data_IF_779627795588
#
_entry.id   IF_779627795588
#
_cell.length_a   1.000
_cell.length_b   1.000
_cell.length_c   1.000
_cell.angle_alpha   90.00
_cell.angle_beta   90.00
_cell.angle_gamma   90.00
#
_symmetry.space_group_name_H-M   'P 1'
#
loop_
_entity.id
_entity.type
_entity.pdbx_description
1 polymer ?
#
# COMPACT_ATOMS: atom_id res chain seq x y z
N UNK A 1 -17.89 -1.10 30.71
CA UNK A 1 -17.32 -0.42 29.17
C UNK A 1 -18.67 -1.14 28.81
N UNK A 2 -20.01 -0.05 28.02
CA UNK A 2 -20.95 -0.19 27.11
C UNK A 2 -20.07 -0.32 25.56
N UNK A 3 -20.16 -1.30 24.91
CA UNK A 3 -19.71 -1.11 23.68
C UNK A 3 -20.63 -2.37 22.65
N UNK A 4 -20.75 -1.48 21.45
CA UNK A 4 -21.55 -2.23 20.84
C UNK A 4 -20.80 -2.39 19.09
N UNK A 5 -21.45 -3.69 18.10
CA UNK A 5 -20.97 -3.50 17.12
C UNK A 5 -22.32 -3.86 16.05
N UNK A 6 -22.01 -2.90 15.49
CA UNK A 6 -23.53 -3.23 14.30
C UNK A 6 -22.96 -2.95 12.69
N UNK A 7 -24.19 -3.53 11.82
CA UNK A 7 -23.47 -3.93 10.37
C UNK A 7 -24.92 -3.65 9.52
N UNK A 8 -25.00 -3.07 8.60
CA UNK A 8 -26.51 -2.71 7.61
C UNK A 8 -25.62 -3.40 6.10
N UNK A 9 -26.72 -4.17 5.64
CA UNK A 9 -26.64 -4.69 3.99
C UNK A 9 -27.79 -3.38 3.41
N UNK A 10 -26.66 -2.51 2.57
CA UNK A 10 -27.42 -1.53 1.52
C UNK A 10 -27.97 -2.60 0.31
N UNK A 11 -28.95 -2.71 0.02
CA UNK A 11 -29.21 -2.87 -1.63
C UNK A 11 -28.87 -1.72 -1.76
N UNK A 12 -28.82 -1.32 -3.06
CA UNK A 12 -28.56 -0.31 -3.91
C UNK A 12 -30.09 -0.43 -4.48
N UNK A 13 -31.06 0.87 -3.85
CA UNK A 13 -31.90 1.03 -4.29
C UNK A 13 -32.04 2.73 -3.94
N UNK A 14 -33.31 3.23 -5.12
CA UNK A 14 -32.83 4.89 -5.26
C UNK A 14 -33.56 5.23 -4.16
N UNK A 15 -34.06 4.47 -2.88
CA UNK A 15 -34.83 5.47 -1.89
C UNK A 15 -33.11 4.68 -0.14
N UNK A 16 -33.40 5.62 0.44
CA UNK A 16 -32.72 5.62 1.66
C UNK A 16 -33.27 5.17 2.77
N UNK A 17 -33.77 4.23 2.45
CA UNK A 17 -33.93 2.94 3.22
C UNK A 17 -33.42 2.04 3.90
N UNK A 18 -32.95 1.73 5.22
CA UNK A 18 -32.00 0.61 5.87
C UNK A 18 -33.32 -0.37 5.94
N UNK A 19 -32.86 -1.72 5.30
CA UNK A 19 -33.94 -2.96 5.09
C UNK A 19 -34.17 -3.92 6.46
N UNK A 20 -32.86 -3.61 6.91
CA UNK A 20 -32.32 -5.16 8.21
C UNK A 20 -31.07 -4.04 8.99
N UNK A 21 -31.25 -4.70 10.52
CA UNK A 21 -30.25 -4.54 11.36
C UNK A 21 -29.58 -5.57 11.90
N UNK A 22 -28.59 -5.19 12.36
CA UNK A 22 -27.41 -6.15 13.15
C UNK A 22 -26.73 -5.69 14.06
N UNK A 23 -26.87 -5.95 15.70
CA UNK A 23 -25.92 -5.88 16.32
C UNK A 23 -25.66 -7.01 17.20
N UNK A 24 -24.72 -6.52 18.25
CA UNK A 24 -24.11 -7.32 19.06
C UNK A 24 -23.38 -6.63 20.24
N UNK A 25 -23.79 -6.86 21.22
CA UNK A 25 -23.29 -6.36 22.31
C UNK A 25 -21.84 -7.33 23.20
N UNK A 26 -21.20 -5.99 24.00
CA UNK A 26 -20.08 -7.10 24.61
C UNK A 26 -20.34 -8.55 25.57
N UNK A 27 -21.86 -8.31 25.96
CA UNK A 27 -22.40 -9.43 26.54
C UNK A 27 -22.76 -10.54 26.03
N UNK A 28 -22.90 -10.56 24.59
CA UNK A 28 -23.25 -11.52 23.77
C UNK A 28 -24.23 -11.22 23.16
N UNK A 29 -25.06 -10.49 23.97
CA UNK A 29 -26.41 -10.31 23.52
C UNK A 29 -27.00 -9.56 21.81
N UNK A 30 -27.71 -10.54 21.47
CA UNK A 30 -28.04 -9.83 19.73
C UNK A 30 -29.09 -9.06 19.51
N UNK A 31 -29.31 -8.09 18.33
CA UNK A 31 -30.32 -7.77 17.70
C UNK A 31 -30.38 -8.16 16.13
N UNK A 32 -31.43 -9.03 15.64
CA UNK A 32 -31.61 -8.73 14.15
C UNK A 32 -32.80 -8.74 13.45
N UNK A 33 -33.14 -7.80 12.78
CA UNK A 33 -34.42 -7.83 12.52
C UNK A 33 -34.47 -5.95 11.59
N UNK A 34 -35.47 -5.87 11.10
CA UNK A 34 -35.96 -4.85 10.40
C UNK A 34 -36.37 -3.28 11.05
N UNK A 35 -36.70 -3.79 12.14
CA UNK A 35 -37.59 -2.81 13.55
C UNK A 35 -36.38 -1.54 13.36
N UNK A 36 -36.58 -0.99 12.98
CA UNK A 36 -35.59 0.45 13.81
C UNK A 36 -35.72 0.80 15.11
N UNK A 37 -36.88 0.52 15.57
CA UNK A 37 -37.09 1.20 17.23
C UNK A 37 -36.53 -0.16 17.83
N UNK A 38 -36.21 -1.19 17.43
CA UNK A 38 -36.02 -2.39 18.25
C UNK A 38 -34.34 -2.29 18.07
N UNK A 39 -33.99 -2.17 17.21
CA UNK A 39 -32.09 -1.59 16.96
C UNK A 39 -31.67 -0.83 17.64
N UNK A 40 -32.51 0.43 18.01
CA UNK A 40 -31.75 2.15 18.81
C UNK A 40 -32.15 1.51 20.03
N UNK A 41 -33.36 1.10 20.35
CA UNK A 41 -33.88 0.97 22.13
C UNK A 41 -32.58 -0.50 22.68
N UNK A 42 -31.74 -1.60 21.70
CA UNK A 42 -30.87 -2.27 22.18
C UNK A 42 -29.26 -1.61 21.83
N UNK A 43 -29.04 -0.27 21.33
CA UNK A 43 -28.32 0.54 21.42
C UNK A 43 -28.24 1.12 22.13
N UNK A 44 -29.08 2.07 22.94
CA UNK A 44 -29.68 3.20 23.69
C UNK A 44 -28.03 3.31 25.13
N UNK A 45 -27.90 4.08 25.34
CA UNK A 45 -26.42 3.81 26.49
C UNK A 45 -25.35 3.53 26.18
N UNK A 46 -25.20 3.26 24.76
CA UNK A 46 -23.50 2.54 24.72
C UNK A 46 -22.79 3.80 24.78
N UNK A 47 -21.96 3.60 25.09
CA UNK A 47 -20.33 4.59 25.15
C UNK A 47 -19.87 4.84 24.01
N UNK A 48 -19.51 3.44 23.78
CA UNK A 48 -19.05 2.83 21.90
C UNK A 48 -20.03 2.46 21.39
N UNK A 49 -19.82 2.39 19.61
CA UNK A 49 -20.34 1.84 18.91
C UNK A 49 -18.98 1.50 17.75
N UNK A 50 -18.93 0.81 17.61
CA UNK A 50 -17.90 -0.13 16.66
C UNK A 50 -18.89 -1.04 15.23
N UNK A 51 -18.08 -0.34 14.33
CA UNK A 51 -18.64 -1.10 12.88
C UNK A 51 -17.40 -0.80 11.42
N UNK A 52 -17.47 -1.70 10.79
CA UNK A 52 -16.85 -1.69 9.88
C UNK A 52 -16.64 -0.70 8.27
N UNK A 53 -15.88 0.21 8.45
CA UNK A 53 -16.00 1.17 6.88
C UNK A 53 -17.69 2.26 7.60
N UNK A 54 -17.67 2.13 8.74
CA UNK A 54 -18.97 2.78 9.53
C UNK A 54 -18.97 4.27 8.94
N UNK A 55 -17.87 4.55 9.11
CA UNK A 55 -17.63 6.49 8.75
C UNK A 55 -18.32 6.59 7.77
N UNK A 56 -17.51 5.45 6.38
CA UNK A 56 -18.06 6.17 5.10
C UNK A 56 -19.07 4.60 4.61
N UNK A 57 -19.84 4.43 5.34
CA UNK A 57 -21.03 3.95 4.85
C UNK A 57 -22.51 3.99 5.74
N UNK A 58 -22.32 3.55 6.74
CA UNK A 58 -23.37 3.73 8.25
C UNK A 58 -23.82 4.50 8.33
N UNK A 59 -22.98 5.49 9.15
CA UNK A 59 -23.17 6.83 9.51
C UNK A 59 -24.13 7.66 8.58
N UNK A 60 -23.68 7.79 7.16
CA UNK A 60 -24.86 8.60 6.61
C UNK A 60 -26.27 8.40 6.47
N UNK A 61 -27.05 6.99 7.39
CA UNK A 61 -27.76 6.97 7.59
C UNK A 61 -28.48 7.08 8.41
N UNK A 62 -27.26 7.23 9.95
CA UNK A 62 -27.99 6.76 11.21
C UNK A 62 -27.70 8.48 12.07
N UNK A 63 -26.75 9.37 11.25
CA UNK A 63 -26.45 10.24 11.77
C UNK A 63 -27.23 11.35 13.24
N UNK A 64 -28.52 11.17 11.91
CA UNK A 64 -29.74 12.11 12.58
C UNK A 64 -30.23 11.23 13.63
N UNK A 65 -30.42 10.18 13.80
CA UNK A 65 -30.95 8.74 14.64
C UNK A 65 -30.10 9.03 15.85
N UNK A 66 -28.93 8.66 15.74
CA UNK A 66 -27.97 8.57 16.76
C UNK A 66 -28.18 9.83 17.99
N UNK A 67 -28.27 11.32 16.92
CA UNK A 67 -28.50 11.85 18.09
C UNK A 67 -30.18 12.46 18.65
N UNK A 68 -31.36 11.55 18.12
CA UNK A 68 -32.08 11.61 18.65
C UNK A 68 -32.01 10.41 19.46
N UNK A 69 -31.44 9.10 19.82
CA UNK A 69 -31.02 8.54 20.89
C UNK A 69 -30.32 8.22 21.50
N UNK A 70 -30.00 9.66 22.29
CA UNK A 70 -28.91 10.22 23.15
C UNK A 70 -27.63 9.25 22.33
N UNK A 71 -27.00 9.00 21.22
CA UNK A 71 -25.70 8.52 21.36
C UNK A 71 -25.00 9.50 20.41
N UNK A 72 -25.24 11.10 20.39
CA UNK A 72 -24.11 11.94 20.40
C UNK A 72 -23.09 11.88 20.53
N UNK A 73 -23.00 11.32 21.49
CA UNK A 73 -21.60 11.70 22.47
C UNK A 73 -20.76 9.81 22.38
N UNK A 74 -21.42 9.01 21.42
CA UNK A 74 -20.96 8.23 21.71
C UNK A 74 -19.48 7.89 20.69
N UNK A 75 -18.37 6.96 21.47
CA UNK A 75 -17.35 6.77 20.54
C UNK A 75 -17.62 5.59 19.38
N UNK A 76 -17.26 6.70 18.21
CA UNK A 76 -17.40 5.89 16.93
C UNK A 76 -16.32 5.15 17.18
N UNK A 77 -15.55 3.16 16.74
CA UNK A 77 -15.12 3.08 15.99
C UNK A 77 -15.02 2.21 14.89
N UNK A 78 -14.35 2.70 13.84
CA UNK A 78 -13.76 2.01 12.60
C UNK A 78 -12.90 1.02 12.63
N UNK A 79 -13.38 -0.52 12.69
CA UNK A 79 -12.50 -1.22 12.29
C UNK A 79 -11.31 -1.18 10.92
N UNK A 80 -11.56 -0.40 10.02
CA UNK A 80 -11.03 -0.91 8.67
C UNK A 80 -10.36 0.46 8.87
N UNK A 81 -10.02 1.06 9.74
CA UNK A 81 -9.45 2.27 9.66
C UNK A 81 -7.84 1.73 10.64
N UNK A 82 -8.62 0.83 11.69
CA UNK A 82 -7.07 0.27 12.44
C UNK A 82 -6.40 -0.81 11.51
N UNK A 83 -7.07 -1.92 11.08
CA UNK A 83 -6.70 -2.67 10.45
C UNK A 83 -5.40 -3.06 9.99
N UNK A 84 -5.09 -1.40 8.83
CA UNK A 84 -3.70 -1.53 8.38
C UNK A 84 -2.71 -1.35 9.01
N UNK A 85 -3.32 -0.31 10.37
CA UNK A 85 -1.95 -0.18 10.94
C UNK A 85 -1.58 -1.30 11.86
N UNK A 86 -2.44 -2.13 12.80
CA UNK A 86 -2.03 -3.53 13.58
C UNK A 86 -1.96 -4.46 12.57
N UNK A 87 -2.48 -4.61 11.13
CA UNK A 87 -2.44 -5.86 10.32
C UNK A 87 -1.26 -5.44 9.28
N UNK A 88 -0.42 -4.49 8.94
CA UNK A 88 -0.26 -4.01 7.84
C UNK A 88 0.30 -5.15 6.80
N UNK A 89 0.60 -6.14 7.16
CA UNK A 89 0.66 -7.97 5.76
C UNK A 89 -0.63 -8.14 5.72
N UNK A 90 -1.75 -8.32 6.00
CA UNK A 90 -3.18 -8.53 5.25
C UNK A 90 -3.00 -8.13 4.15
N UNK A 91 -3.48 -8.77 3.28
CA UNK A 91 -3.65 -8.44 1.42
C UNK A 91 -4.78 -7.68 1.54
N UNK A 92 -5.90 -7.93 1.93
CA UNK A 92 -6.97 -7.62 2.28
C UNK A 92 -7.70 -7.17 3.60
N UNK A 93 -7.91 -5.83 4.01
CA UNK A 93 -8.84 -5.48 5.48
C UNK A 93 -10.44 -5.31 5.14
N UNK A 94 -10.94 -6.09 4.48
CA UNK A 94 -12.42 -6.37 4.07
C UNK A 94 -12.87 -7.28 5.25
N UNK A 95 -13.92 -7.63 6.03
CA UNK A 95 -14.43 -8.84 6.11
C UNK A 95 -14.86 -9.66 5.80
N UNK A 96 -13.96 -10.72 5.66
CA UNK A 96 -13.69 -11.92 5.10
C UNK A 96 -15.38 -12.96 5.37
N UNK A 97 -15.93 -13.25 4.38
CA UNK A 97 -16.88 -13.65 4.16
C UNK A 97 -16.49 -15.41 4.27
N UNK A 98 -16.34 -16.22 4.84
CA UNK A 98 -16.26 -17.34 4.87
C UNK A 98 -16.73 -17.91 4.25
N UNK A 99 -18.16 -18.19 3.45
CA UNK A 99 -19.29 -19.57 3.16
C UNK A 99 -19.54 -18.58 2.01
N UNK A 100 -18.90 -18.84 0.78
CA UNK A 100 -19.42 -18.30 -0.20
C UNK A 100 -20.32 -19.43 -1.09
N UNK A 101 -20.74 -20.70 -0.41
CA UNK A 101 -21.83 -21.72 -0.55
C UNK A 101 -23.23 -21.98 0.12
N UNK A 102 -23.53 -20.87 0.14
CA UNK A 102 -25.03 -21.17 1.13
C UNK A 102 -25.75 -19.17 0.93
N UNK A 103 -26.39 -19.43 -0.17
CA UNK A 103 -26.95 -18.18 -0.80
C UNK A 103 -27.71 -17.26 0.38
N UNK A 104 -28.11 -17.55 1.40
CA UNK A 104 -29.12 -17.04 2.79
C UNK A 104 -28.56 -16.31 3.85
N UNK A 105 -26.79 -16.87 3.54
CA UNK A 105 -25.99 -16.15 4.37
C UNK A 105 -25.14 -14.47 3.59
N UNK A 106 -25.45 -14.29 2.23
CA UNK A 106 -24.87 -13.64 1.68
C UNK A 106 -25.76 -12.05 2.10
N UNK A 107 -25.58 -11.56 3.47
CA UNK A 107 -26.08 -10.20 3.05
C UNK A 107 -26.82 -9.82 4.67
N UNK A 108 -26.42 -11.04 5.80
CA UNK A 108 -26.38 -11.26 7.47
C UNK A 108 -26.23 -9.93 7.92
N UNK A 109 -26.58 -8.84 8.29
CA UNK A 109 -26.39 -7.77 9.06
C UNK A 109 -25.74 -8.47 10.62
N UNK A 110 -26.40 -9.31 11.09
CA UNK A 110 -26.08 -9.54 12.48
C UNK A 110 -24.68 -10.96 12.54
N UNK A 111 -24.68 -11.50 11.16
CA UNK A 111 -23.13 -11.84 10.97
C UNK A 111 -21.68 -11.08 10.72
N UNK A 112 -22.45 -10.25 10.22
CA UNK A 112 -21.33 -9.21 9.64
C UNK A 112 -21.34 -8.42 10.94
N UNK A 113 -22.04 -8.16 11.57
CA UNK A 113 -21.79 -7.45 13.38
C UNK A 113 -20.97 -8.34 14.15
N UNK A 114 -21.06 -9.71 13.90
CA UNK A 114 -20.29 -10.71 15.21
C UNK A 114 -19.00 -11.15 14.24
N UNK A 115 -18.65 -10.76 13.16
CA UNK A 115 -17.41 -10.94 12.40
C UNK A 115 -16.55 -9.37 12.76
N UNK A 116 -17.42 -8.25 13.23
CA UNK A 116 -16.86 -6.99 12.95
C UNK A 116 -16.26 -6.91 14.70
N UNK A 117 -17.40 -7.26 15.43
CA UNK A 117 -16.75 -7.72 16.73
C UNK A 117 -15.31 -8.36 17.50
N UNK A 118 -15.52 -10.11 16.80
CA UNK A 118 -14.06 -10.56 16.50
C UNK A 118 -12.79 -9.81 16.12
N UNK A 119 -13.16 -9.24 14.91
CA UNK A 119 -11.87 -8.60 14.67
C UNK A 119 -11.58 -6.90 15.31
N UNK A 120 -12.79 -6.43 15.93
CA UNK A 120 -11.91 -5.41 17.33
C UNK A 120 -10.84 -6.06 18.01
N UNK A 121 -11.54 -7.27 18.82
CA UNK A 121 -11.19 -8.06 19.92
C UNK A 121 -9.66 -7.85 19.42
N UNK A 122 -9.59 -8.64 18.22
CA UNK A 122 -8.28 -8.85 17.68
C UNK A 122 -7.37 -7.63 17.71
N UNK A 123 -7.90 -6.54 16.98
CA UNK A 123 -7.16 -5.54 16.99
C UNK A 123 -6.47 -4.86 18.21
N UNK A 124 -7.41 -5.03 19.50
CA UNK A 124 -7.26 -4.38 20.73
C UNK A 124 -6.01 -5.14 21.31
N UNK A 125 -6.32 -6.55 20.56
CA UNK A 125 -5.21 -7.94 21.45
C UNK A 125 -3.85 -7.18 20.59
N UNK A 126 -4.08 -7.08 19.04
CA UNK A 126 -2.52 -6.74 18.50
C UNK A 126 -2.24 -5.16 19.05
N UNK A 127 -2.75 -4.34 19.05
CA UNK A 127 -2.36 -3.46 19.95
C UNK A 127 -1.22 -3.47 20.66
N UNK A 128 -1.77 -3.99 22.24
CA UNK A 128 -1.90 -4.56 23.24
C UNK A 128 -0.32 -5.26 22.75
N UNK A 129 -0.10 -5.95 22.32
CA UNK A 129 1.45 -6.63 21.74
C UNK A 129 2.31 -5.52 20.96
N UNK A 130 2.23 -4.68 20.35
CA UNK A 130 3.24 -3.97 19.81
C UNK A 130 4.00 -3.41 21.21
N UNK A 131 5.37 -3.11 20.95
CA UNK A 131 6.39 -2.26 21.53
C UNK A 131 5.54 -1.28 22.26
N UNK A 132 5.71 -1.22 23.29
CA UNK A 132 5.70 0.31 24.14
C UNK A 132 6.12 1.03 23.03
N UNK A 133 7.10 1.41 22.66
CA UNK A 133 7.18 2.93 21.70
C UNK A 133 6.39 3.06 20.80
N UNK A 134 5.95 1.94 19.95
CA UNK A 134 5.61 1.76 18.97
C UNK A 134 3.97 2.00 19.11
N UNK A 135 3.32 1.85 20.54
CA UNK A 135 2.37 2.26 20.69
C UNK A 135 1.80 3.98 21.12
N UNK A 136 3.33 4.02 22.01
CA UNK A 136 3.07 5.77 21.78
C UNK A 136 3.34 6.25 20.93
N UNK A 137 3.61 6.15 19.91
CA UNK A 137 4.04 6.69 18.89
C UNK A 137 2.72 6.62 18.39
N UNK A 138 1.94 5.57 17.36
CA UNK A 138 0.59 5.29 17.46
C UNK A 138 -0.61 6.41 18.07
N UNK A 139 -0.29 6.34 19.17
CA UNK A 139 -1.12 7.29 19.99
C UNK A 139 -0.95 8.49 19.47
N UNK A 140 -0.01 9.18 20.27
CA UNK A 140 0.56 10.47 19.88
C UNK A 140 0.43 11.27 18.80
N UNK A 141 0.23 10.27 17.55
CA UNK A 141 -0.43 10.42 15.99
C UNK A 141 -1.79 10.84 16.05
N UNK A 142 -2.51 9.77 16.61
CA UNK A 142 -3.77 9.47 15.95
C UNK A 142 -5.13 9.66 17.61
N UNK A 143 -4.87 9.92 18.59
CA UNK A 143 -5.49 10.47 19.69
C UNK A 143 -6.32 11.63 19.26
N UNK A 144 -5.87 12.49 18.93
CA UNK A 144 -6.68 13.69 18.60
C UNK A 144 -7.30 13.28 17.08
N UNK A 145 -6.97 12.62 16.53
CA UNK A 145 -7.92 12.11 15.11
C UNK A 145 -9.34 12.04 15.39
N UNK A 146 -10.46 12.13 14.79
CA UNK A 146 -11.73 11.97 14.94
C UNK A 146 -11.75 10.26 14.64
N UNK A 147 -11.41 10.19 13.44
CA UNK A 147 -12.00 8.70 13.27
C UNK A 147 -10.87 7.25 14.30
N UNK A 148 -10.11 7.56 15.26
CA UNK A 148 -8.78 7.60 15.77
C UNK A 148 -8.98 7.21 17.30
N UNK A 149 -9.69 8.43 17.87
CA UNK A 149 -9.73 8.62 19.39
C UNK A 149 -10.66 7.67 20.04
N UNK A 150 -11.67 7.27 19.77
CA UNK A 150 -12.50 6.15 20.63
C UNK A 150 -11.81 5.06 20.40
N UNK A 151 -11.28 4.83 19.78
CA UNK A 151 -10.11 3.36 19.65
C UNK A 151 -9.30 2.86 21.44
N UNK A 152 -8.56 4.54 21.45
CA UNK A 152 -7.48 4.71 22.34
C UNK A 152 -8.60 4.84 23.68
N UNK A 153 -9.93 5.72 23.94
CA UNK A 153 -10.63 6.21 24.93
C UNK A 153 -11.06 4.40 25.29
N UNK A 154 -11.44 3.61 24.40
CA UNK A 154 -11.95 1.92 24.86
C UNK A 154 -10.81 1.58 25.87
N UNK A 155 -9.87 1.51 25.01
CA UNK A 155 -8.29 0.63 25.59
C UNK A 155 -8.28 1.43 26.81
N UNK A 156 -8.37 2.74 27.32
CA UNK A 156 -8.07 3.40 28.38
C UNK A 156 -6.62 3.51 28.42
N UNK A 157 -5.92 3.74 27.03
CA UNK A 157 -4.78 4.18 27.02
C UNK A 157 -4.21 5.32 26.97
N UNK A 158 -3.25 5.64 27.64
CA UNK A 158 -2.71 7.30 27.73
C UNK A 158 -1.28 6.97 27.22
N UNK A 159 -0.69 7.35 26.19
CA UNK A 159 0.97 7.41 26.06
C UNK A 159 1.44 8.61 26.92
N UNK A 160 3.01 8.52 26.71
CA UNK A 160 3.58 8.74 27.46
C UNK A 160 4.01 10.63 26.62
N UNK A 161 4.08 12.01 27.13
CA UNK A 161 4.32 12.92 27.08
C UNK A 161 5.69 13.49 26.60
N UNK A 162 6.27 12.60 25.82
CA UNK A 162 7.30 13.08 24.88
C UNK A 162 7.33 13.30 23.89
N UNK A 163 8.43 13.85 23.39
CA UNK A 163 8.91 14.32 21.86
C UNK A 163 8.79 13.66 20.94
N UNK A 164 7.05 13.16 20.15
CA UNK A 164 7.40 12.60 19.25
C UNK A 164 7.83 12.25 18.59
N UNK A 165 8.73 13.72 17.75
CA UNK A 165 9.72 13.30 16.73
C UNK A 165 11.05 12.59 17.51
N UNK A 166 11.61 12.71 18.56
CA UNK A 166 12.52 11.91 18.98
C UNK A 166 12.19 10.61 18.99
N UNK A 167 11.27 9.89 19.50
CA UNK A 167 10.79 8.68 19.90
C UNK A 167 10.50 7.76 18.21
N UNK A 168 10.02 8.79 17.23
CA UNK A 168 10.11 8.32 15.56
C UNK A 168 11.61 8.05 15.46
N UNK A 169 12.23 9.00 15.63
CA UNK A 169 13.47 9.21 15.17
C UNK A 169 14.48 8.10 15.83
N UNK A 170 13.67 7.52 16.83
CA UNK A 170 15.16 6.26 17.66
C UNK A 170 14.67 5.38 17.32
N UNK A 171 13.08 4.49 17.62
CA UNK A 171 12.36 3.67 17.38
C UNK A 171 12.73 3.18 15.48
N UNK A 172 12.79 4.25 14.70
CA UNK A 172 13.09 3.75 13.24
C UNK A 172 14.68 4.49 12.76
N UNK A 173 15.25 4.47 13.74
CA UNK A 173 16.69 5.14 13.43
C UNK A 173 17.64 4.49 12.07
N UNK A 174 17.51 3.03 11.68
CA UNK A 174 17.91 2.40 11.24
C UNK A 174 17.12 2.09 9.94
N UNK A 175 15.73 2.44 9.85
CA UNK A 175 14.44 2.65 8.76
C UNK A 175 14.11 3.63 8.27
N UNK A 176 14.08 4.55 8.38
CA UNK A 176 14.09 5.83 8.08
C UNK A 176 15.04 6.70 7.65
N UNK A 177 15.41 7.57 6.70
CA UNK A 177 16.34 8.88 6.56
C UNK A 177 16.26 9.37 8.17
N UNK A 178 17.17 9.81 8.65
CA UNK A 178 17.48 10.68 9.92
C UNK A 178 17.15 12.11 9.69
N UNK A 179 17.02 12.30 8.44
CA UNK A 179 17.30 13.79 8.04
C UNK A 179 15.77 14.34 7.26
N UNK A 180 14.85 13.47 7.36
CA UNK A 180 13.57 13.60 6.58
C UNK A 180 12.87 14.29 7.51
N UNK A 181 11.99 15.58 7.22
CA UNK A 181 11.03 16.44 7.61
C UNK A 181 9.82 16.13 8.40
N UNK A 182 10.80 15.27 9.56
CA UNK A 182 9.23 14.62 10.35
C UNK A 182 8.55 15.19 11.05
N UNK A 183 9.14 16.78 11.72
CA UNK A 183 8.45 17.93 12.36
C UNK A 183 6.86 18.45 11.50
N UNK A 184 7.36 18.36 9.94
CA UNK A 184 6.16 19.05 9.31
C UNK A 184 5.44 18.33 8.87
N UNK A 185 5.93 16.60 8.55
CA UNK A 185 5.37 15.62 8.54
C UNK A 185 4.21 15.43 9.61
N UNK A 186 4.68 14.97 10.54
CA UNK A 186 3.47 15.07 11.84
C UNK A 186 2.45 15.88 12.44
N UNK A 187 2.72 17.39 11.40
CA UNK A 187 1.82 18.41 11.50
C UNK A 187 1.08 18.49 10.74
N UNK A 188 1.07 18.03 9.28
CA UNK A 188 0.46 18.30 8.20
C UNK A 188 -0.07 17.04 7.79
N UNK A 189 1.18 15.56 8.09
CA UNK A 189 0.08 14.63 7.78
C UNK A 189 -0.04 12.96 8.42
N UNK A 190 -0.82 13.40 9.87
CA UNK A 190 -0.24 12.69 11.22
C UNK A 190 -0.79 11.02 10.65
N UNK A 191 -1.50 11.07 10.20
CA UNK A 191 -2.30 9.25 10.04
C UNK A 191 -1.75 8.43 8.86
N UNK A 192 -1.59 9.51 7.43
CA UNK A 192 -0.50 9.28 6.44
C UNK A 192 0.82 8.51 7.49
N UNK A 193 1.42 9.65 8.19
CA UNK A 193 2.34 8.89 9.27
C UNK A 193 2.53 7.75 9.53
N UNK A 194 1.59 7.69 10.59
CA UNK A 194 1.11 6.30 11.05
C UNK A 194 0.72 4.86 10.29
N UNK A 195 0.35 5.14 9.30
CA UNK A 195 0.41 4.03 8.42
C UNK A 195 1.59 3.69 7.43
N UNK A 196 2.38 4.86 7.18
CA UNK A 196 4.15 4.86 6.57
C UNK A 196 4.44 4.07 7.89
N UNK A 197 4.64 4.41 8.53
CA UNK A 197 5.45 3.72 9.81
C UNK A 197 4.68 1.77 10.51
N UNK A 198 3.76 1.52 10.58
CA UNK A 198 3.20 0.85 10.68
C UNK A 198 3.59 -0.51 9.63
N UNK A 199 3.47 -0.07 8.05
CA UNK A 199 4.15 -0.71 7.48
C UNK A 199 5.55 -0.83 7.81
N UNK A 200 6.12 0.46 7.62
CA UNK A 200 7.82 -0.02 7.84
C UNK A 200 8.60 -0.87 8.97
N UNK A 201 7.54 -0.73 9.96
CA UNK A 201 8.01 -1.38 11.35
C UNK A 201 8.04 -3.15 10.86
N UNK A 202 7.04 -3.53 10.19
CA UNK A 202 7.46 -5.25 9.40
C UNK A 202 7.80 -4.94 7.98
N UNK A 203 8.49 -4.07 7.69
CA UNK A 203 8.89 -4.12 7.06
C UNK A 203 10.64 -5.53 7.02
N UNK A 204 10.36 -6.42 6.03
CA UNK A 204 11.63 -7.85 6.41
C UNK A 204 12.28 -7.77 5.27
N UNK A 205 14.21 -7.96 5.23
CA UNK A 205 14.45 -7.90 3.72
C UNK A 205 14.28 -9.03 3.53
N UNK A 206 14.31 -10.50 4.65
CA UNK A 206 13.48 -11.65 4.53
C UNK A 206 12.48 -11.74 4.00
N UNK A 207 11.54 -10.78 3.15
CA UNK A 207 10.03 -11.03 3.12
C UNK A 207 10.05 -12.51 1.94
N UNK A 208 9.48 -13.33 2.88
CA UNK A 208 9.10 -14.75 2.25
C UNK A 208 8.00 -14.55 1.64
N UNK A 209 7.76 -15.06 0.30
CA UNK A 209 6.64 -14.75 -0.63
C UNK A 209 5.30 -15.68 0.15
N UNK A 210 4.69 -15.33 0.47
CA UNK A 210 3.13 -16.00 0.95
C UNK A 210 1.86 -15.24 0.99
N UNK A 211 1.45 -16.75 -0.22
CA UNK A 211 -0.33 -15.87 -0.36
C UNK A 211 -0.87 -15.08 0.44
N UNK A 212 -0.72 -14.85 1.76
CA UNK A 212 -1.50 -14.66 2.70
C UNK A 212 -1.00 -12.98 3.55
N UNK A 213 0.29 -12.94 2.73
CA UNK A 213 0.80 -11.65 3.03
C UNK A 213 1.22 -10.98 1.61
N UNK A 214 0.98 -9.23 2.36
CA UNK A 214 1.21 -8.34 0.94
C UNK A 214 2.20 -7.16 2.09
N UNK A 215 3.07 -7.16 1.25
CA UNK A 215 4.21 -5.66 1.17
C UNK A 215 3.91 -4.36 0.75
N UNK A 216 2.59 -4.42 0.43
CA UNK A 216 2.26 -2.57 -0.32
C UNK A 216 1.47 -2.09 0.38
N UNK A 217 1.39 -0.94 0.42
CA UNK A 217 0.65 0.25 1.10
C UNK A 217 -1.06 -0.40 0.83
N UNK A 218 -1.68 -0.90 1.77
CA UNK A 218 -2.98 -1.21 1.24
C UNK A 218 -3.88 -0.37 0.24
N UNK A 219 -4.31 -1.19 -0.71
CA UNK A 219 -5.42 -0.13 -1.76
C UNK A 219 -6.37 0.75 -1.31
N UNK A 220 -7.10 0.47 0.06
CA UNK A 220 -7.64 1.24 1.01
C UNK A 220 -7.05 2.46 1.33
N UNK A 221 -5.87 2.21 1.77
CA UNK A 221 -5.13 3.87 3.07
C UNK A 221 -4.53 3.83 1.16
N UNK A 222 -3.99 3.92 0.49
CA UNK A 222 -3.18 4.87 -1.03
C UNK A 222 -4.70 5.18 -1.75
N UNK A 223 -5.96 5.28 -1.32
CA UNK A 223 -7.28 5.90 -2.03
C UNK A 223 -7.74 6.72 -0.46
N UNK A 224 -7.63 6.44 0.38
CA UNK A 224 -8.29 7.31 1.66
C UNK A 224 -7.49 8.08 1.97
N UNK A 225 -5.73 8.19 2.17
CA UNK A 225 -5.20 9.01 2.59
C UNK A 225 -3.60 8.88 1.51
N UNK A 226 -4.22 9.37 0.32
CA UNK A 226 -3.20 9.94 -1.02
C UNK A 226 -1.32 10.07 -0.68
N UNK A 227 -1.17 10.67 0.50
CA UNK A 227 -0.24 11.27 0.62
C UNK A 227 0.86 10.68 1.28
N UNK A 228 0.62 8.79 1.36
CA UNK A 228 1.39 8.27 2.07
C UNK A 228 2.06 7.96 0.79
N UNK A 229 2.11 7.61 -0.07
CA UNK A 229 3.21 7.47 -1.33
C UNK A 229 4.08 8.45 -1.24
N UNK A 230 3.95 9.85 -1.06
CA UNK A 230 4.65 10.61 -1.11
C UNK A 230 5.32 10.72 0.60
N UNK A 231 4.66 10.62 1.42
CA UNK A 231 5.58 10.45 2.95
C UNK A 231 6.80 9.25 2.92
N UNK A 232 6.35 8.49 2.56
CA UNK A 232 6.98 6.72 2.34
C UNK A 232 8.04 7.35 1.11
N UNK A 233 8.32 7.66 0.05
CA UNK A 233 9.43 8.45 -0.41
C UNK A 233 10.13 9.45 0.27
N UNK A 234 9.50 10.38 0.92
CA UNK A 234 10.29 11.20 1.70
C UNK A 234 11.10 10.51 2.89
N UNK A 235 10.66 9.70 3.75
CA UNK A 235 11.43 8.80 4.42
C UNK A 235 12.15 7.96 4.14
N UNK A 236 12.13 7.36 2.87
CA UNK A 236 12.59 5.96 2.49
C UNK A 236 13.36 6.25 1.15
N UNK A 237 13.21 7.17 0.30
CA UNK A 237 13.60 6.96 -0.77
C UNK A 237 14.14 8.28 -0.93
N UNK A 238 13.99 9.21 -0.59
CA UNK A 238 14.82 10.53 -0.70
C UNK A 238 16.81 10.93 0.05
N UNK A 239 17.22 10.65 -0.50
CA UNK A 239 18.65 10.77 -0.39
C UNK A 239 18.86 12.32 0.66
N UNK A 240 19.73 12.07 1.80
CA UNK A 240 19.91 13.46 2.22
C UNK A 240 20.85 13.80 2.10
N UNK A 241 21.29 15.19 1.89
CA UNK A 241 22.50 15.93 1.46
C UNK A 241 23.64 15.19 2.59
N UNK A 242 23.63 15.58 4.23
CA UNK A 242 24.64 14.62 4.83
C UNK A 242 24.87 13.30 4.64
N UNK A 243 24.42 12.62 4.07
CA UNK A 243 24.09 10.84 4.17
C UNK A 243 24.27 10.39 5.67
N UNK A 244 23.30 9.90 6.43
CA UNK A 244 23.04 9.71 7.16
C UNK A 244 23.12 8.02 6.95
N UNK A 245 23.00 7.25 8.02
CA UNK A 245 23.18 5.72 8.30
C UNK A 245 22.47 4.98 7.29
N UNK A 246 21.19 5.79 7.24
CA UNK A 246 20.15 4.96 6.61
C UNK A 246 20.36 5.08 4.74
N UNK A 247 20.65 6.67 4.61
CA UNK A 247 20.91 6.67 3.18
C UNK A 247 22.31 6.06 2.48
N UNK A 248 23.05 5.68 3.96
CA UNK A 248 24.45 5.56 2.88
C UNK A 248 23.87 4.13 2.80
N UNK A 249 23.10 3.05 3.61
CA UNK A 249 22.98 1.48 3.42
C UNK A 249 22.63 1.25 2.41
N UNK A 250 21.08 2.45 2.15
CA UNK A 250 20.05 1.70 1.51
C UNK A 250 19.75 2.42 -0.05
N UNK A 251 20.35 4.03 0.17
CA UNK A 251 20.41 4.68 -1.38
C UNK A 251 21.38 5.05 -1.84
N UNK A 252 22.71 4.79 -1.37
CA UNK A 252 23.65 4.60 -1.93
C UNK A 252 23.59 3.81 -2.88
N UNK A 253 24.12 4.07 -4.23
CA UNK A 253 24.38 3.29 -5.67
C UNK A 253 25.52 2.03 -5.57
N UNK A 254 26.66 2.89 -5.15
CA UNK A 254 27.88 2.31 -5.26
C UNK A 254 27.30 0.69 -3.68
N UNK A 255 26.90 1.34 -2.76
CA UNK A 255 26.03 -0.10 -1.81
C UNK A 255 25.20 -0.76 -2.42
N UNK A 256 24.36 -0.01 -3.28
CA UNK A 256 23.30 -1.02 -3.96
C UNK A 256 23.89 -1.66 -4.98
N UNK A 257 24.76 -1.21 -5.80
CA UNK A 257 25.02 -1.70 -6.84
C UNK A 257 26.37 -3.52 -6.12
N UNK A 258 27.04 -2.94 -5.18
CA UNK A 258 27.58 -4.22 -4.61
C UNK A 258 26.63 -5.02 -4.23
N UNK A 259 25.39 -4.63 -3.13
CA UNK A 259 24.59 -5.77 -2.51
C UNK A 259 23.59 -6.25 -3.86
N UNK A 260 23.14 -5.93 -4.68
CA UNK A 260 22.38 -6.76 -5.73
C UNK A 260 23.24 -7.12 -6.88
N UNK A 261 24.17 -6.78 -7.33
CA UNK A 261 25.18 -7.23 -8.35
C UNK A 261 26.69 -7.80 -8.13
N UNK A 262 27.38 -7.61 -6.93
CA UNK A 262 28.28 -8.05 -6.38
C UNK A 262 29.24 -7.32 -7.19
N UNK A 263 29.51 -6.40 -7.99
CA UNK A 263 30.06 -5.64 -8.96
C UNK A 263 30.98 -4.20 -7.93
N UNK A 264 31.85 -3.72 -7.30
CA UNK A 264 32.43 -2.79 -6.60
C UNK A 264 32.37 -1.42 -8.06
N UNK A 265 32.48 -1.67 -8.66
CA UNK A 265 32.37 -0.30 -9.62
C UNK A 265 31.84 -0.51 -10.76
N UNK A 266 31.00 0.56 -11.08
CA UNK A 266 30.27 0.87 -12.60
C UNK A 266 30.94 1.04 -13.84
N UNK A 267 30.57 0.50 -14.58
CA UNK A 267 31.32 0.49 -15.92
C UNK A 267 31.84 1.89 -16.45
N UNK A 268 33.05 2.24 -17.04
CA UNK A 268 33.10 3.02 -17.58
C UNK A 268 33.33 2.96 -19.27
N UNK A 269 33.10 4.19 -19.86
CA UNK A 269 33.25 4.17 -21.60
C UNK A 269 33.77 4.96 -22.01
N UNK A 270 34.80 4.88 -22.52
CA UNK A 270 35.68 6.30 -23.33
C UNK A 270 36.00 7.12 -21.99
N UNK A 271 36.60 6.60 -20.79
CA UNK A 271 36.93 7.08 -19.44
C UNK A 271 35.82 8.14 -18.86
N UNK A 272 34.57 7.68 -19.08
CA UNK A 272 33.27 8.13 -18.99
C UNK A 272 32.90 7.44 -17.81
N UNK A 273 32.27 7.99 -16.54
CA UNK A 273 31.09 6.94 -16.08
C UNK A 273 29.96 6.76 -16.24
N UNK A 274 29.62 6.62 -17.33
CA UNK A 274 27.74 6.84 -17.90
C UNK A 274 27.14 6.27 -17.80
N UNK A 275 27.71 4.80 -16.60
CA UNK A 275 26.14 4.10 -16.29
C UNK A 275 26.07 4.79 -14.84
N UNK A 276 27.55 5.23 -14.09
CA UNK A 276 27.13 5.87 -12.94
C UNK A 276 26.16 6.95 -13.15
N UNK A 277 26.95 8.17 -13.86
CA UNK A 277 26.26 9.26 -13.94
C UNK A 277 24.39 8.92 -14.30
N UNK A 278 24.19 7.95 -15.19
CA UNK A 278 22.83 7.06 -15.41
C UNK A 278 21.95 7.00 -14.35
N UNK A 279 22.31 6.01 -13.16
CA UNK A 279 22.09 5.52 -12.66
C UNK A 279 21.72 6.80 -11.13
N UNK A 280 22.72 7.37 -10.94
CA UNK A 280 22.87 8.83 -10.32
C UNK A 280 21.47 9.74 -10.38
N UNK A 281 21.76 9.38 -11.67
CA UNK A 281 20.55 10.79 -12.23
C UNK A 281 18.87 10.56 -11.89
N UNK A 282 18.78 9.07 -11.76
CA UNK A 282 17.61 8.11 -11.65
C UNK A 282 17.44 8.43 -10.51
N UNK A 283 18.36 7.97 -9.40
CA UNK A 283 18.49 7.27 -7.98
C UNK A 283 18.18 8.62 -6.78
N UNK A 284 19.50 9.81 -7.55
CA UNK A 284 19.75 10.75 -6.70
C UNK A 284 18.80 12.03 -6.60
N UNK A 285 18.41 11.97 -8.46
CA UNK A 285 17.83 13.82 -8.73
C UNK A 285 16.40 13.03 -9.21
N UNK A 286 16.08 12.13 -9.20
CA UNK A 286 14.77 11.25 -9.49
C UNK A 286 14.34 12.07 -10.86
N UNK A 287 15.54 11.80 -12.08
CA UNK A 287 15.26 12.26 -13.38
C UNK A 287 14.86 11.16 -14.32
N UNK A 288 13.96 11.56 -15.19
CA UNK A 288 13.50 11.05 -16.36
C UNK A 288 15.17 11.07 -17.53
N UNK A 289 15.72 10.12 -17.78
CA UNK A 289 16.97 9.58 -19.05
C UNK A 289 16.69 9.16 -19.98
N UNK A 290 17.65 9.82 -21.05
CA UNK A 290 17.69 8.60 -22.54
C UNK A 290 19.05 8.31 -22.07
N UNK A 291 19.20 6.70 -22.09
CA UNK A 291 20.09 6.13 -21.69
C UNK A 291 20.79 5.81 -23.23
N UNK A 292 22.14 5.75 -24.04
CA UNK A 292 22.29 5.43 -25.31
C UNK A 292 23.84 4.48 -24.84
N UNK A 293 23.78 3.42 -25.05
CA UNK A 293 25.03 2.85 -24.47
C UNK A 293 25.26 1.50 -26.31
N UNK A 294 26.48 0.97 -26.38
CA UNK A 294 26.85 -0.10 -27.34
C UNK A 294 26.06 -1.30 -26.82
N UNK A 295 25.87 -2.44 -27.86
CA UNK A 295 25.38 -3.73 -27.46
C UNK A 295 26.18 -4.35 -26.80
N UNK A 296 25.83 -5.26 -25.33
CA UNK A 296 26.95 -5.30 -24.77
C UNK A 296 27.42 -4.56 -23.61
N UNK A 297 26.62 -3.46 -23.93
CA UNK A 297 27.24 -2.29 -22.56
C UNK A 297 26.68 -2.16 -21.44
N UNK A 298 25.63 -3.38 -21.09
CA UNK A 298 25.54 -3.58 -19.82
C UNK A 298 24.79 -2.00 -19.41
N UNK A 299 23.43 -1.66 -20.42
CA UNK A 299 22.36 -0.97 -20.39
C UNK A 299 21.33 -1.46 -19.02
N UNK A 300 21.00 -2.68 -19.13
CA UNK A 300 20.35 -2.91 -17.92
C UNK A 300 20.53 -2.83 -16.48
N UNK A 301 21.83 -2.72 -16.09
CA UNK A 301 22.28 -1.98 -15.05
C UNK A 301 21.66 -0.57 -14.65
N UNK A 302 21.60 0.23 -15.34
CA UNK A 302 20.83 1.62 -15.35
C UNK A 302 19.48 1.82 -15.11
N UNK A 303 18.45 0.41 -14.83
CA UNK A 303 17.22 0.73 -14.95
C UNK A 303 17.02 -0.23 -13.64
N UNK A 304 17.44 -1.59 -13.76
CA UNK A 304 17.79 -2.74 -12.46
C UNK A 304 17.86 -2.56 -11.52
N UNK A 305 19.20 -1.71 -11.39
CA UNK A 305 19.64 -1.36 -10.28
C UNK A 305 19.12 -0.15 -8.87
N UNK A 306 18.39 0.70 -9.92
CA UNK A 306 17.13 1.67 -9.27
C UNK A 306 15.77 1.16 -9.40
N UNK A 307 15.65 0.40 -9.94
CA UNK A 307 14.06 -1.02 -9.93
C UNK A 307 14.22 -1.30 -8.45
N UNK A 308 15.60 -2.24 -8.12
CA UNK A 308 15.54 -2.79 -6.93
C UNK A 308 15.71 -2.12 -6.03
N UNK A 309 16.52 -0.83 -5.70
CA UNK A 309 16.74 -0.01 -4.78
C UNK A 309 15.25 0.14 -4.27
N UNK A 310 14.19 0.81 -5.45
CA UNK A 310 12.73 1.43 -5.00
C UNK A 310 12.02 0.39 -4.59
N UNK A 311 12.29 -0.85 -5.20
CA UNK A 311 11.27 -2.16 -4.33
C UNK A 311 12.14 -2.20 -2.94
N UNK A 312 13.29 -2.62 -2.55
CA UNK A 312 13.80 -2.88 -1.56
C UNK A 312 13.30 -1.61 -0.41
N UNK A 313 13.18 -0.12 -0.87
CA UNK A 313 12.72 1.06 0.11
C UNK A 313 11.55 1.11 0.10
N UNK A 314 10.94 1.01 -0.93
CA UNK A 314 9.31 1.32 -0.43
C UNK A 314 8.14 0.49 -0.90
N UNK A 315 8.89 -0.59 -1.78
CA UNK A 315 7.93 -1.55 -2.47
C UNK A 315 7.01 -1.07 -4.07
N UNK A 316 8.15 -0.16 -3.92
CA UNK A 316 7.43 0.58 -5.51
C UNK A 316 8.31 -0.35 -6.96
N UNK A 317 7.08 -0.59 -7.52
CA UNK A 317 7.14 -1.40 -8.93
C UNK A 317 7.83 0.01 -10.14
N UNK A 318 8.77 -1.07 -10.51
CA UNK A 318 9.33 -0.29 -12.39
C UNK A 318 8.63 -1.08 -13.14
N UNK A 319 8.14 -0.65 -13.98
CA UNK A 319 6.85 -1.16 -15.10
C UNK A 319 8.51 -1.42 -16.26
N UNK A 320 9.01 -2.13 -17.01
CA UNK A 320 10.00 -2.55 -17.93
C UNK A 320 9.15 -2.84 -19.08
N UNK A 321 8.81 -1.68 -20.26
CA UNK A 321 8.19 -2.23 -21.61
C UNK A 321 9.25 -2.46 -22.62
N UNK A 322 8.88 -3.77 -23.05
CA UNK A 322 10.06 -4.10 -24.08
C UNK A 322 9.38 -5.19 -25.09
N UNK A 323 9.60 -4.88 -26.01
CA UNK A 323 9.27 -5.67 -27.55
C UNK A 323 9.54 -6.70 -27.64
N UNK A 324 10.01 -7.58 -27.03
CA UNK A 324 10.31 -8.88 -27.54
C UNK A 324 10.56 -9.84 -25.99
N UNK A 325 9.16 -10.98 -26.03
CA UNK A 325 9.26 -11.70 -24.88
C UNK A 325 10.06 -12.53 -24.84
N UNK A 326 11.10 -12.96 -26.00
CA UNK A 326 12.40 -13.73 -25.56
C UNK A 326 13.73 -12.95 -24.56
N UNK A 327 14.02 -11.68 -24.74
CA UNK A 327 14.41 -10.59 -24.21
C UNK A 327 14.25 -10.23 -22.54
N UNK A 328 12.89 -10.31 -22.33
CA UNK A 328 12.50 -10.37 -21.35
C UNK A 328 12.28 -11.39 -19.96
N UNK A 329 12.35 -12.47 -21.07
CA UNK A 329 13.03 -13.71 -19.92
C UNK A 329 13.96 -14.17 -19.63
N UNK A 330 15.17 -13.77 -20.90
CA UNK A 330 16.41 -13.25 -20.82
C UNK A 330 16.94 -12.78 -19.60
N UNK A 331 16.27 -11.45 -19.46
CA UNK A 331 16.45 -10.23 -18.45
C UNK A 331 16.38 -11.12 -17.09
N UNK A 332 14.81 -11.77 -16.97
CA UNK A 332 14.66 -12.68 -15.41
C UNK A 332 15.88 -13.79 -15.70
N UNK A 333 15.69 -14.66 -16.41
CA UNK A 333 16.60 -15.73 -16.24
C UNK A 333 18.07 -15.11 -15.32
N UNK A 334 18.53 -14.16 -16.32
CA UNK A 334 19.52 -13.71 -15.76
C UNK A 334 19.96 -13.25 -14.15
N UNK A 335 18.88 -11.83 -13.82
CA UNK A 335 18.46 -11.86 -12.79
C UNK A 335 18.48 -12.90 -11.42
N UNK A 336 17.80 -13.91 -11.77
CA UNK A 336 17.36 -15.28 -11.14
C UNK A 336 18.93 -16.07 -10.93
N UNK A 337 19.64 -16.22 -11.71
CA UNK A 337 20.78 -17.20 -12.05
C UNK A 337 21.67 -16.61 -11.72
N UNK A 338 22.26 -15.95 -12.81
CA UNK A 338 23.58 -14.90 -12.14
C UNK A 338 23.76 -14.39 -10.87
N UNK A 339 22.29 -13.47 -10.36
CA UNK A 339 22.79 -12.83 -9.28
C UNK A 339 21.38 -12.78 -8.16
N UNK A 340 20.71 -14.17 -7.91
CA UNK A 340 19.64 -14.70 -7.48
C UNK A 340 18.51 -13.54 -6.74
N UNK A 341 18.64 -12.88 -8.00
CA UNK A 341 17.24 -11.96 -7.91
C UNK A 341 16.11 -12.36 -8.23
N UNK A 342 15.32 -12.71 -7.04
CA UNK A 342 13.73 -12.97 -7.79
C UNK A 342 12.65 -12.17 -7.77
N UNK A 343 12.88 -10.73 -7.46
CA UNK A 343 11.87 -9.82 -7.28
C UNK A 343 11.72 -9.54 -8.81
N UNK A 344 12.05 -10.08 -9.75
CA UNK A 344 11.51 -10.06 -10.99
C UNK A 344 10.34 -10.74 -11.54
N UNK A 345 9.20 -10.04 -12.33
CA UNK A 345 8.16 -10.77 -12.95
C UNK A 345 7.91 -10.28 -14.52
N UNK A 346 7.54 -11.37 -15.11
CA UNK A 346 6.87 -11.10 -16.48
C UNK A 346 5.39 -11.62 -16.73
N UNK A 347 4.57 -10.72 -17.48
CA UNK A 347 3.05 -11.07 -17.84
C UNK A 347 3.12 -10.19 -19.39
N UNK A 348 3.00 -12.07 -20.02
CA UNK A 348 3.32 -11.95 -21.73
C UNK A 348 2.01 -12.87 -21.90
N UNK A 349 2.21 -13.11 -23.24
CA UNK A 349 0.98 -14.26 -23.99
C UNK A 349 1.85 -15.87 -24.05
N UNK A 350 2.76 -15.45 -23.61
CA UNK A 350 3.32 -17.10 -23.04
C UNK A 350 3.28 -18.18 -22.29
N UNK A 351 3.24 -17.31 -21.41
CA UNK A 351 2.96 -17.99 -20.09
C UNK A 351 1.51 -19.09 -20.07
N UNK A 352 1.48 -19.75 -18.97
CA UNK A 352 0.85 -20.60 -19.16
C UNK A 352 -0.44 -19.78 -17.95
N UNK A 353 -1.97 -20.34 -18.10
CA UNK A 353 -2.83 -19.54 -16.90
C UNK A 353 -1.98 -19.41 -15.97
N UNK A 354 -1.50 -20.88 -14.85
CA UNK A 354 -1.09 -20.82 -13.63
C UNK A 354 -0.07 -20.10 -13.46
N UNK A 355 0.92 -20.22 -14.12
CA UNK A 355 2.46 -18.79 -14.16
C UNK A 355 1.85 -17.30 -14.41
N UNK A 356 0.65 -16.97 -15.22
CA UNK A 356 0.11 -15.66 -15.10
C UNK A 356 -0.03 -15.31 -14.28
N UNK A 357 -1.35 -16.29 -13.28
CA UNK A 357 -1.94 -15.85 -12.31
C UNK A 357 -0.88 -15.67 -10.78
N UNK A 358 0.11 -16.50 -11.00
CA UNK A 358 1.28 -15.94 -9.85
C UNK A 358 1.85 -14.83 -10.04
N UNK A 359 2.16 -14.71 -11.62
CA UNK A 359 3.01 -13.12 -11.94
C UNK A 359 2.00 -12.22 -11.48
N UNK A 360 0.38 -12.16 -11.56
CA UNK A 360 -0.42 -10.98 -11.11
C UNK A 360 -0.28 -10.96 -9.84
N UNK A 361 -0.52 -12.13 -8.84
CA UNK A 361 -0.17 -12.22 -7.64
C UNK A 361 1.05 -11.39 -7.24
N UNK A 362 2.52 -11.41 -7.73
CA UNK A 362 3.40 -11.23 -7.23
C UNK A 362 3.47 -9.85 -7.73
N UNK A 363 2.86 -9.63 -8.33
CA UNK A 363 2.62 -7.97 -8.79
C UNK A 363 1.88 -7.42 -7.56
N UNK A 364 0.66 -7.59 -7.27
CA UNK A 364 -0.66 -7.29 -6.40
C UNK A 364 -0.38 -7.61 -4.87
N UNK A 365 0.58 -8.39 -4.41
CA UNK A 365 1.42 -8.16 -3.06
C UNK A 365 2.88 -7.75 -2.88
N UNK A 366 3.41 -7.24 -3.62
CA UNK A 366 4.48 -6.54 -3.89
C UNK A 366 5.79 -7.31 -3.99
N UNK A 367 6.11 -8.53 -3.81
CA UNK A 367 7.32 -9.11 -4.11
C UNK A 367 7.55 -9.24 -4.93
N UNK A 368 6.92 -8.52 -6.20
CA UNK A 368 7.74 -8.16 -7.24
C UNK A 368 8.32 -6.60 -7.51
N UNK A 369 9.38 -6.28 -7.88
CA UNK A 369 10.19 -4.97 -7.82
C UNK A 369 9.86 -4.32 -9.03
N UNK A 370 10.51 -5.58 -10.10
CA UNK A 370 10.30 -5.38 -11.28
C UNK A 370 9.10 -5.64 -12.04
N UNK A 371 8.43 -5.56 -13.00
CA UNK A 371 7.72 -5.89 -14.09
C UNK A 371 7.73 -5.74 -15.67
N UNK A 372 8.07 -6.79 -16.15
CA UNK A 372 8.49 -6.82 -17.82
C UNK A 372 7.18 -6.98 -18.43
N UNK A 373 6.95 -6.55 -19.07
CA UNK A 373 5.45 -6.29 -20.03
C UNK A 373 5.51 -5.76 -21.33
N UNK A 374 5.08 -6.62 -22.32
CA UNK A 374 5.30 -5.84 -23.63
C UNK A 374 3.96 -4.40 -24.28
N UNK A 375 4.14 -4.02 -25.31
CA UNK A 375 4.20 -2.67 -25.79
C UNK A 375 2.39 -3.16 -25.75
N UNK A 376 1.78 -3.96 -26.23
CA UNK A 376 0.46 -4.73 -26.32
C UNK A 376 -0.15 -4.53 -24.86
N UNK A 377 0.51 -5.46 -24.55
CA UNK A 377 -0.33 -5.95 -22.64
C UNK A 377 -0.70 -4.76 -22.25
N UNK A 378 -0.40 -3.00 -22.52
CA UNK A 378 -0.65 -2.16 -21.62
C UNK A 378 -2.41 -1.78 -22.36
N UNK A 379 -2.80 -2.76 -23.19
CA UNK A 379 -4.17 -1.97 -23.86
C UNK A 379 -5.13 -3.30 -23.06
N UNK A 380 -4.69 -3.98 -22.27
CA UNK A 380 -5.17 -4.87 -20.83
C UNK A 380 -5.67 -3.95 -20.37
N UNK A 381 -7.24 -3.88 -19.94
CA UNK A 381 -8.10 -3.33 -18.66
C UNK A 381 -7.22 -4.14 -17.26
N UNK A 382 -6.52 -5.66 -17.38
CA UNK A 382 -6.28 -6.42 -16.50
C UNK A 382 -5.02 -5.42 -15.61
N UNK A 383 -4.16 -5.47 -16.58
CA UNK A 383 -2.82 -4.56 -16.42
C UNK A 383 -3.01 -3.26 -16.05
N UNK A 384 -3.74 -2.44 -16.70
CA UNK A 384 -4.50 -1.33 -16.19
C UNK A 384 -4.73 -0.82 -14.30
N UNK A 385 -5.44 -2.23 -14.20
CA UNK A 385 -6.05 -2.13 -13.21
C UNK A 385 -4.65 -2.69 -11.96
N UNK A 386 -4.50 -3.59 -12.31
CA UNK A 386 -3.00 -3.78 -11.79
C UNK A 386 -1.99 -2.72 -11.05
N UNK A 387 -1.97 -2.08 -12.03
CA UNK A 387 -0.80 -0.91 -11.91
C UNK A 387 -1.35 0.53 -11.41
N UNK A 388 -2.67 0.53 -11.62
CA UNK A 388 -3.53 1.36 -10.48
C UNK A 388 -3.51 1.29 -8.66
N UNK A 389 -2.89 0.07 -8.71
CA UNK A 389 -3.49 -0.83 -7.07
C UNK A 389 -1.74 -0.69 -7.03
N UNK A 390 -0.58 0.16 -7.42
CA UNK A 390 0.46 -0.16 -6.98
C UNK A 390 1.06 1.25 -7.02
N UNK A 391 2.21 1.42 -6.33
CA UNK A 391 2.99 2.71 -6.35
C UNK A 391 4.01 2.37 -7.30
N UNK A 392 4.03 3.15 -8.21
CA UNK A 392 4.89 2.92 -9.67
C UNK A 392 5.89 4.18 -9.46
N UNK A 393 7.31 3.68 -9.21
CA UNK A 393 8.37 4.50 -8.92
C UNK A 393 8.62 4.86 -10.44
N UNK A 394 8.52 4.36 -11.19
CA UNK A 394 9.12 4.35 -12.91
C UNK A 394 8.78 3.63 -13.91
N UNK A 395 8.66 4.15 -15.21
CA UNK A 395 8.84 3.71 -16.54
C UNK A 395 10.26 3.46 -16.85
N UNK A 396 10.46 2.38 -17.53
CA UNK A 396 11.57 2.09 -18.56
C UNK A 396 10.88 1.43 -19.53
N UNK A 397 11.89 2.24 -21.07
CA UNK A 397 11.09 2.04 -21.73
C UNK A 397 12.50 1.31 -22.70
N UNK A 398 12.28 -0.10 -22.84
CA UNK A 398 13.35 -0.59 -23.43
C UNK A 398 13.58 -0.54 -25.00
N UNK A 399 14.58 -0.92 -25.70
CA UNK A 399 14.14 -0.52 -27.31
C UNK A 399 13.69 0.77 -27.44
N UNK A 400 14.16 1.97 -26.81
CA UNK A 400 13.23 2.74 -27.62
C UNK A 400 13.71 3.50 -29.11
N UNK A 401 14.04 2.53 -29.88
CA UNK A 401 14.74 2.55 -31.59
C UNK A 401 13.52 2.70 -31.87
N UNK A 402 12.64 1.78 -31.38
CA UNK A 402 10.91 1.40 -31.82
C UNK A 402 10.48 2.69 -32.06
N UNK A 403 10.68 3.27 -31.51
CA UNK A 403 9.96 5.08 -31.73
C UNK A 403 9.80 5.60 -33.48
N UNK A 404 10.85 5.00 -33.79
CA UNK A 404 11.45 5.52 -35.16
C UNK A 404 10.75 5.25 -35.72
N UNK A 405 10.33 5.65 -37.14
CA UNK A 405 9.52 5.50 -38.19
C UNK A 405 9.65 3.80 -39.05
N UNK A 406 10.96 3.05 -38.63
CA UNK A 406 11.20 1.96 -38.47
C UNK A 406 10.07 0.78 -37.75
N UNK A 407 10.11 1.68 -36.40
CA UNK A 407 9.74 1.08 -35.66
C UNK A 407 7.77 1.46 -35.30
N UNK A 408 7.18 2.13 -36.39
CA UNK A 408 5.95 2.63 -36.40
C UNK A 408 5.09 1.71 -37.04
N UNK A 409 5.94 1.31 -38.41
CA UNK A 409 5.61 0.19 -39.10
C UNK A 409 5.44 -1.31 -38.20
N UNK A 410 6.12 -1.77 -37.42
CA UNK A 410 6.38 -2.79 -36.72
C UNK A 410 5.71 -2.92 -35.37
N UNK A 411 5.58 -1.66 -34.31
CA UNK A 411 5.29 -1.53 -33.32
C UNK A 411 4.22 -0.40 -33.00
N UNK A 412 3.15 -0.49 -33.60
CA UNK A 412 2.13 0.78 -33.15
C UNK A 412 1.89 0.43 -31.98
N UNK A 413 1.86 -0.19 -31.48
CA UNK A 413 1.47 0.01 -29.72
C UNK A 413 2.75 1.05 -28.88
N UNK A 414 3.79 1.21 -29.21
CA UNK A 414 5.14 2.02 -28.83
C UNK A 414 4.34 3.34 -29.00
N UNK A 415 3.48 3.65 -29.68
CA UNK A 415 2.87 5.34 -29.49
C UNK A 415 1.52 5.33 -28.81
N UNK A 416 1.07 4.89 -28.35
CA UNK A 416 0.25 4.66 -27.09
C UNK A 416 0.73 4.72 -25.82
N UNK A 417 2.27 3.98 -25.18
CA UNK A 417 2.88 4.32 -23.95
C UNK A 417 2.90 5.54 -23.30
N UNK A 418 2.96 6.92 -23.91
CA UNK A 418 2.77 8.26 -23.60
C UNK A 418 1.36 8.25 -22.87
N UNK A 419 0.35 8.14 -23.84
CA UNK A 419 -0.87 8.30 -23.64
C UNK A 419 -1.34 7.49 -22.40
N UNK A 420 -1.12 5.88 -22.46
CA UNK A 420 -1.79 5.17 -21.22
C UNK A 420 -0.87 5.52 -20.15
N UNK A 421 0.54 6.28 -19.45
CA UNK A 421 1.08 6.77 -18.64
C UNK A 421 0.44 7.92 -18.13
N UNK A 422 0.08 8.87 -18.99
CA UNK A 422 -0.84 9.86 -18.85
C UNK A 422 -2.45 9.52 -18.76
N UNK A 423 -3.08 9.46 -19.24
CA UNK A 423 -4.09 8.13 -18.14
C UNK A 423 -3.78 7.57 -16.89
N UNK A 424 -3.06 6.54 -16.60
CA UNK A 424 -2.60 6.16 -15.07
C UNK A 424 -2.14 7.28 -14.45
N UNK A 425 -1.55 8.40 -14.38
CA UNK A 425 -1.50 9.29 -13.67
C UNK A 425 -2.70 10.17 -13.38
N UNK A 426 -3.55 10.49 -14.81
CA UNK A 426 -4.91 11.21 -14.34
C UNK A 426 -5.85 10.25 -13.12
N UNK A 427 -5.54 9.34 -13.76
CA UNK A 427 -6.92 8.02 -13.18
C UNK A 427 -6.22 8.30 -11.44
N UNK A 428 -5.08 8.12 -11.34
CA UNK A 428 -4.32 7.92 -9.40
C UNK A 428 -4.74 9.40 -9.07
N UNK A 429 -5.10 10.37 -9.88
CA UNK A 429 -4.77 11.80 -9.69
C UNK A 429 -6.44 11.75 -8.73
N UNK A 430 -7.64 11.72 -9.80
CA UNK A 430 -9.11 11.66 -9.53
C UNK A 430 -9.34 10.56 -8.53
N UNK A 431 -8.20 9.52 -8.57
CA UNK A 431 -8.83 8.47 -6.93
C UNK A 431 -8.76 9.39 -5.66
N UNK A 432 -7.56 9.97 -5.84
CA UNK A 432 -7.26 11.40 -4.76
C UNK A 432 -8.28 12.36 -4.33
N UNK A 433 -8.91 12.81 -5.06
CA UNK A 433 -9.91 14.38 -4.68
C UNK A 433 -11.47 13.58 -5.14
N UNK A 434 -11.49 12.38 -4.95
CA UNK A 434 -12.70 11.63 -4.70
C UNK A 434 -12.86 11.03 -3.03
#
# INVERSE_FOLDING_TARGET
LHWMVHSFPTRRSSDLNVLDYGAVRHDEAVVHGGSRSQFFEFIAGAEFICGHNIFAHDLKYLEKDFANHGLAEAGIIDTLHFSPLLFPRKPYHHLVKNDKLQSDELNNPLNDAIKCKELLLEELEAFNQLKAGFQDILFLLLHNQHEFSAFFKLLNFSGCENDLHKHISTEFADKICKNADLPEIIRANPVELAYCLALINVFDHDFKESPDQSSITPPWVSRNYPDVEKIMFQLRSQQCADGCSYCNQYLDIHSGLKRWFGYDEFRCYDDKPLQEIAVAAVVKENRSILAVFPTGGGKSITFQLPALMAGENAHALTVVISPLQSLMKDQIDNLEHSHHITCAATINGLLDPIERQKAYERVEEGSASILYISPESLRSRSIERLLLGRNIARFVIDEAHCFSAWGQDFRVDYLFIGEFIKQLQQQKQNRRQI
#
